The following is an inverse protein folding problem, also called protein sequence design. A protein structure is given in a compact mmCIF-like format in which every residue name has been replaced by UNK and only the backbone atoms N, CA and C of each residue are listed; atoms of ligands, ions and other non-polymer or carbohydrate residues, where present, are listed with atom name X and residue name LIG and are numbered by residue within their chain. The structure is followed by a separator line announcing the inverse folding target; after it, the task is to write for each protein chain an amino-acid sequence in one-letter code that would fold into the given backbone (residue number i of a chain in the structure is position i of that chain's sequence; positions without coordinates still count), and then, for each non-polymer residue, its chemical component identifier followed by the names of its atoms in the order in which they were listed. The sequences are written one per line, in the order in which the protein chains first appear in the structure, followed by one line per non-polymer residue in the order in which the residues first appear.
data_IF_488952008263
#
_entry.id   IF_488952008263
#
_cell.length_a   1.000
_cell.length_b   1.000
_cell.length_c   1.000
_cell.angle_alpha   90.00
_cell.angle_beta   90.00
_cell.angle_gamma   90.00
#
_symmetry.space_group_name_H-M   'P 1'
#
loop_
_entity.id
_entity.type
_entity.pdbx_description
1 polymer ?
#
# COMPACT_ATOMS: atom_id res chain seq x y z
N UNK A 1 17.58 8.91 0.98
CA UNK A 1 17.19 7.81 2.10
C UNK A 1 16.64 6.96 1.63
N UNK A 2 16.60 5.48 2.20
CA UNK A 2 15.26 4.39 1.58
C UNK A 2 14.70 4.66 2.73
N UNK A 3 12.98 4.49 2.53
CA UNK A 3 11.79 5.25 3.34
C UNK A 3 10.95 3.56 3.44
N UNK A 4 11.10 3.20 4.26
CA UNK A 4 9.72 2.19 4.77
C UNK A 4 8.82 2.37 5.45
N UNK A 5 7.62 2.55 4.52
CA UNK A 5 6.03 2.40 4.93
C UNK A 5 5.58 1.28 5.16
N UNK A 6 4.91 0.90 6.55
CA UNK A 6 4.23 -0.39 6.73
C UNK A 6 2.64 0.09 7.37
N UNK A 7 1.71 -0.80 6.81
CA UNK A 7 0.20 -0.85 7.23
C UNK A 7 -0.17 -2.03 6.82
N UNK A 8 -1.44 -2.38 7.91
CA UNK A 8 -2.13 -3.32 7.50
C UNK A 8 -3.97 -3.47 7.40
N UNK A 9 -3.94 -4.53 6.50
CA UNK A 9 -5.82 -4.71 6.47
C UNK A 9 -6.30 -5.92 6.55
N UNK A 10 -7.53 -5.31 7.14
CA UNK A 10 -8.87 -7.03 7.34
C UNK A 10 -8.30 -7.22 8.77
N UNK A 11 -7.98 -6.04 10.00
CA UNK A 11 -7.73 -5.82 11.61
C UNK A 11 -9.51 -6.01 11.70
N UNK A 12 -9.87 -6.87 12.68
CA UNK A 12 -11.49 -6.86 12.82
C UNK A 12 -12.49 -7.65 12.49
N UNK A 13 -11.99 -7.92 10.91
CA UNK A 13 -12.94 -8.54 10.15
C UNK A 13 -13.19 -10.19 10.94
N UNK A 14 -14.67 -10.27 11.18
CA UNK A 14 -14.82 -11.84 11.40
C UNK A 14 -14.41 -13.08 10.27
N UNK A 15 -14.63 -12.81 8.89
CA UNK A 15 -14.31 -13.62 8.02
C UNK A 15 -12.87 -13.23 7.17
N UNK A 16 -12.16 -14.15 6.19
CA UNK A 16 -11.13 -13.44 5.59
C UNK A 16 -9.91 -13.52 6.54
N UNK A 17 -8.68 -13.72 5.19
CA UNK A 17 -7.07 -13.29 5.64
C UNK A 17 -7.08 -11.98 6.37
N UNK A 18 -5.99 -11.60 6.96
CA UNK A 18 -5.85 -10.31 7.19
C UNK A 18 -4.30 -10.26 6.68
N UNK A 19 -4.02 -8.71 6.04
CA UNK A 19 -2.65 -8.42 5.13
C UNK A 19 -2.40 -7.79 5.83
N UNK A 20 -0.71 -7.60 6.23
CA UNK A 20 0.49 -6.59 6.51
C UNK A 20 1.18 -6.50 5.41
N UNK A 21 1.57 -4.73 4.70
CA UNK A 21 1.85 -4.68 3.62
C UNK A 21 3.50 -3.87 3.93
N UNK A 22 4.36 -3.77 3.27
CA UNK A 22 5.29 -3.10 3.46
C UNK A 22 6.20 -2.55 2.33
N UNK A 23 6.18 -1.08 2.22
CA UNK A 23 6.67 -0.60 0.87
C UNK A 23 8.28 0.21 1.71
N UNK A 24 9.12 -0.16 0.68
CA UNK A 24 10.38 0.76 0.45
C UNK A 24 10.05 1.82 -0.76
N UNK A 25 10.85 3.06 -0.59
CA UNK A 25 10.89 4.45 -1.57
C UNK A 25 12.29 4.52 -0.84
N UNK A 26 12.76 5.25 -2.70
CA UNK A 26 13.67 6.02 -2.17
C UNK A 26 13.17 7.78 -1.98
N UNK A 27 13.97 8.34 -1.15
CA UNK A 27 13.28 9.49 -0.40
C UNK A 27 13.08 10.79 -1.99
N UNK A 28 13.91 10.76 -2.63
CA UNK A 28 13.56 11.63 -3.70
C UNK A 28 12.41 11.48 -4.59
N UNK A 29 11.98 9.96 -4.59
CA UNK A 29 10.88 9.88 -4.73
C UNK A 29 9.10 9.75 -4.64
N UNK A 30 9.43 10.29 -3.40
CA UNK A 30 8.20 10.68 -2.43
C UNK A 30 7.47 11.52 -2.89
N UNK A 31 7.70 12.39 -3.22
CA UNK A 31 7.10 13.61 -3.88
C UNK A 31 6.23 13.31 -5.27
N UNK A 32 6.59 12.11 -6.15
CA UNK A 32 5.77 11.57 -6.83
C UNK A 32 4.51 10.88 -6.00
N UNK A 33 3.96 10.36 -5.06
CA UNK A 33 3.44 10.02 -4.03
C UNK A 33 2.40 10.82 -3.66
N UNK A 34 2.71 12.26 -3.14
CA UNK A 34 2.11 13.25 -2.77
C UNK A 34 0.89 13.56 -3.55
N UNK A 35 1.70 13.77 -5.52
CA UNK A 35 0.70 14.23 -6.12
C UNK A 35 -0.04 13.52 -6.53
N UNK A 36 -0.10 11.91 -5.86
CA UNK A 36 -1.13 10.85 -6.93
C UNK A 36 -2.40 10.81 -6.17
N UNK A 37 -2.07 11.50 -5.07
CA UNK A 37 -3.69 11.54 -4.24
C UNK A 37 -3.78 10.52 -2.93
N UNK A 38 -2.72 10.24 -2.81
CA UNK A 38 -2.23 9.90 -1.57
C UNK A 38 -3.23 10.09 -0.12
N UNK A 39 -3.43 10.46 0.11
CA UNK A 39 -4.50 11.20 1.12
C UNK A 39 -5.51 10.93 1.31
N UNK A 40 -6.37 10.19 0.26
CA UNK A 40 -7.79 9.67 0.18
C UNK A 40 -7.95 8.62 -0.75
N UNK A 41 -7.46 7.55 -0.46
CA UNK A 41 -7.48 6.14 -1.23
C UNK A 41 -8.63 5.24 -0.54
N UNK A 42 -9.05 6.10 0.72
CA UNK A 42 -10.19 4.96 1.45
C UNK A 42 -11.64 5.74 0.10
N UNK A 43 -11.80 6.54 -0.38
CA UNK A 43 -13.04 7.12 -1.18
C UNK A 43 -12.90 6.38 -2.61
N UNK A 44 -11.49 5.93 -3.25
CA UNK A 44 -11.83 5.34 -4.64
C UNK A 44 -12.69 4.10 -4.55
N UNK A 45 -13.19 4.22 -5.73
CA UNK A 45 -13.55 2.28 -5.84
C UNK A 45 -12.51 1.22 -5.99
N UNK A 46 -12.71 0.14 -6.15
CA UNK A 46 -11.76 -0.50 -6.16
C UNK A 46 -10.94 -0.49 -7.04
N UNK A 47 -11.58 -0.90 -8.35
CA UNK A 47 -10.43 -0.51 -9.92
C UNK A 47 -9.61 1.10 -9.74
N UNK A 48 -10.09 1.83 -9.10
CA UNK A 48 -9.16 3.55 -8.95
C UNK A 48 -7.92 3.14 -7.98
N UNK A 49 -8.57 2.07 -6.84
CA UNK A 49 -7.54 1.69 -5.78
C UNK A 49 -6.44 0.83 -6.50
N UNK A 50 -6.69 -0.79 -7.32
CA UNK A 50 -5.83 -1.15 -7.92
C UNK A 50 -4.83 -0.44 -9.14
N UNK A 51 -5.22 0.75 -9.64
CA UNK A 51 -4.43 1.36 -10.41
C UNK A 51 -3.72 2.72 -10.22
N UNK A 52 -4.23 2.81 -8.83
CA UNK A 52 -2.97 3.47 -7.73
C UNK A 52 -2.30 2.40 -7.43
N UNK A 53 -2.62 1.54 -6.85
CA UNK A 53 -1.59 0.47 -6.10
C UNK A 53 -0.72 0.00 -7.57
N UNK A 54 -0.92 -0.35 -8.55
CA UNK A 54 0.15 -0.28 -9.58
C UNK A 54 1.16 1.29 -10.33
N UNK A 55 0.78 1.96 -9.93
CA UNK A 55 1.61 3.66 -9.60
C UNK A 55 2.25 3.58 -8.45
N UNK A 56 1.90 3.29 -7.41
CA UNK A 56 2.46 3.05 -6.11
C UNK A 56 3.89 2.15 -6.53
N UNK A 57 3.68 1.04 -6.79
CA UNK A 57 4.67 -0.48 -7.30
C UNK A 57 5.54 0.36 -8.28
N UNK A 58 5.61 1.26 -9.38
CA UNK A 58 6.51 1.17 -10.08
C UNK A 58 7.33 2.16 -9.55
N UNK A 59 7.16 3.36 -8.64
CA UNK A 59 8.15 3.94 -7.85
C UNK A 59 8.58 3.65 -6.77
N UNK A 60 8.40 1.88 -6.17
CA UNK A 60 8.46 1.26 -4.89
C UNK A 60 10.00 0.72 -5.62
N UNK A 61 11.27 1.22 -4.54
CA UNK A 61 12.49 0.38 -4.66
C UNK A 61 12.65 -1.46 -4.24
N UNK A 62 11.46 -1.66 -3.12
CA UNK A 62 10.96 -3.00 -3.15
C UNK A 62 9.66 -2.89 -2.31
N UNK A 63 8.75 -3.85 -2.25
CA UNK A 63 7.60 -4.57 -1.82
C UNK A 63 7.24 -5.62 -0.80
N UNK A 64 6.83 -5.85 0.03
CA UNK A 64 6.49 -6.97 0.72
C UNK A 64 5.11 -7.15 1.32
N UNK A 65 4.22 -8.43 0.61
CA UNK A 65 2.91 -8.36 1.37
C UNK A 65 2.74 -9.71 1.76
N UNK A 66 2.35 -9.70 3.36
CA UNK A 66 1.92 -11.07 4.26
C UNK A 66 0.62 -10.99 4.30
N UNK A 67 0.30 -12.29 4.03
CA UNK A 67 -0.97 -12.98 4.51
C UNK A 67 -1.18 -13.35 5.18
N UNK A 68 -1.53 -13.00 6.76
CA UNK A 68 -2.52 -13.75 8.00
C UNK A 68 -3.51 -14.57 7.89
N UNK A 69 -3.74 -15.72 7.36
CA UNK A 69 -4.88 -16.63 7.14
C UNK A 69 -5.53 -16.87 8.64
N UNK A 70 -6.92 -17.09 8.67
CA UNK A 70 -7.52 -17.04 9.26
C UNK A 70 -6.81 -18.86 9.78
N UNK A 71 -7.04 -18.99 11.37
CA UNK A 71 -7.12 -20.45 11.88
C UNK A 71 -8.40 -21.08 11.61
#
# INVERSE_FOLDING_TARGET
MLLLGANEAGKGSVVGSMFVAGLFVEEDRLFDLAGWGGQDSKQLSPAKRESLARKIRSIASDQYILEAKPR
#
